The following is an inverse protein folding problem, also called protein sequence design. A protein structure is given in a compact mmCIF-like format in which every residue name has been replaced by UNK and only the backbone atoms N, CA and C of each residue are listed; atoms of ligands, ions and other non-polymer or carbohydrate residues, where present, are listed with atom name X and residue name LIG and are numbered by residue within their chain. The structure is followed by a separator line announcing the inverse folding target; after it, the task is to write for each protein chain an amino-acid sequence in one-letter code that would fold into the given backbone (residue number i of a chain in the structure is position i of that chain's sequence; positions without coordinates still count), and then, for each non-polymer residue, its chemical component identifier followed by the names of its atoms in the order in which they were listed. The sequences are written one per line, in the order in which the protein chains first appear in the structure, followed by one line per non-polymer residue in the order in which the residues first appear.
data_IF_720236237639
#
_entry.id   IF_720236237639
#
_cell.length_a   1.000
_cell.length_b   1.000
_cell.length_c   1.000
_cell.angle_alpha   90.00
_cell.angle_beta   90.00
_cell.angle_gamma   90.00
#
_symmetry.space_group_name_H-M   'P 1'
#
loop_
_entity.id
_entity.type
_entity.pdbx_description
1 polymer ?
#
# COMPACT_ATOMS: atom_id res chain seq x y z
N UNK A 1 29.85 -18.41 0.53
CA UNK A 1 29.66 -17.24 -0.13
C UNK A 1 28.79 -16.16 -0.23
N UNK A 2 28.99 -15.52 1.35
CA UNK A 2 28.18 -15.26 2.04
C UNK A 2 27.53 -13.41 0.85
N UNK A 3 26.15 -13.26 0.47
CA UNK A 3 25.65 -12.36 -0.20
C UNK A 3 25.66 -11.47 0.69
N UNK A 4 26.73 -9.99 0.35
CA UNK A 4 26.34 -9.09 0.80
C UNK A 4 24.90 -8.33 1.03
N UNK A 5 24.32 -9.06 1.68
CA UNK A 5 22.53 -8.26 1.57
C UNK A 5 22.81 -6.56 1.92
N UNK A 6 22.93 -5.63 0.89
CA UNK A 6 23.13 -4.30 1.06
C UNK A 6 21.86 -4.05 1.98
N UNK A 7 22.47 -3.36 2.76
CA UNK A 7 21.20 -2.66 3.68
C UNK A 7 21.24 -1.66 3.19
N UNK A 8 19.94 -0.64 2.65
CA UNK A 8 19.92 0.36 2.34
C UNK A 8 20.19 1.12 3.63
N UNK A 9 21.31 2.52 2.80
CA UNK A 9 21.88 3.10 3.40
C UNK A 9 20.67 4.01 4.39
N UNK A 10 21.54 4.65 5.38
CA UNK A 10 20.22 5.03 6.73
C UNK A 10 19.33 6.19 6.10
N UNK A 11 19.93 7.06 5.35
CA UNK A 11 19.72 8.18 5.10
C UNK A 11 18.04 8.02 4.02
N UNK A 12 18.39 6.68 3.15
CA UNK A 12 17.11 6.45 2.17
C UNK A 12 15.96 5.66 3.04
N UNK A 13 16.28 4.57 4.02
CA UNK A 13 15.45 4.22 4.87
C UNK A 13 14.62 5.23 6.40
N UNK A 14 14.79 6.30 6.23
CA UNK A 14 14.60 7.59 7.26
C UNK A 14 13.92 8.22 6.21
N UNK A 15 14.32 8.48 5.08
CA UNK A 15 13.25 9.07 4.23
C UNK A 15 11.80 8.28 3.46
N UNK A 16 12.31 7.06 2.97
CA UNK A 16 11.00 6.10 2.46
C UNK A 16 10.27 5.54 3.93
N UNK A 17 10.82 5.77 5.56
CA UNK A 17 9.84 5.92 6.34
C UNK A 17 8.89 7.05 6.48
N UNK A 18 9.41 8.51 6.74
CA UNK A 18 8.73 9.71 6.81
C UNK A 18 7.94 9.52 5.65
N UNK A 19 8.28 9.40 4.33
CA UNK A 19 6.79 8.94 3.35
C UNK A 19 5.69 8.46 3.82
N UNK A 20 5.85 6.99 4.35
CA UNK A 20 5.08 5.64 4.72
C UNK A 20 4.21 7.24 5.70
N UNK A 21 4.50 7.22 6.67
CA UNK A 21 4.14 7.75 8.04
C UNK A 21 3.00 9.01 7.25
N UNK A 22 3.72 9.68 6.36
CA UNK A 22 2.56 10.95 5.82
C UNK A 22 1.38 9.73 4.85
N UNK A 23 1.66 9.08 4.01
CA UNK A 23 0.80 8.39 3.78
C UNK A 23 -0.39 7.51 5.09
N UNK A 24 0.43 6.79 5.90
CA UNK A 24 -0.69 6.42 7.19
C UNK A 24 -1.54 7.25 7.40
N UNK A 25 -0.68 8.37 7.79
CA UNK A 25 -2.17 9.84 8.30
C UNK A 25 -2.90 10.18 7.41
N UNK A 26 -2.47 9.81 6.30
CA UNK A 26 -3.94 10.36 5.22
C UNK A 26 -5.25 8.92 5.97
N UNK A 27 -4.64 7.72 5.89
CA UNK A 27 -5.80 6.97 6.05
C UNK A 27 -6.39 6.82 7.16
N UNK A 28 -5.73 6.82 7.80
CA UNK A 28 -5.89 6.96 9.99
C UNK A 28 -7.10 8.12 10.29
N UNK A 29 -6.45 9.80 9.56
CA UNK A 29 -7.65 10.62 9.93
C UNK A 29 -8.82 10.34 9.33
N UNK A 30 -8.54 10.24 8.27
CA UNK A 30 -10.35 10.06 7.39
C UNK A 30 -10.71 8.98 7.24
N UNK A 31 -10.77 7.78 8.34
CA UNK A 31 -11.53 6.04 7.94
C UNK A 31 -13.14 6.57 8.65
N UNK A 32 -14.11 6.27 7.92
CA UNK A 32 -15.51 5.52 8.53
C UNK A 32 -15.55 4.20 7.84
N UNK A 33 -16.27 4.04 8.36
CA UNK A 33 -16.87 2.41 8.56
C UNK A 33 -17.43 2.08 7.02
N UNK A 34 -17.57 2.80 6.15
CA UNK A 34 -18.18 2.26 4.98
C UNK A 34 -16.55 1.98 3.74
N UNK A 35 -15.41 2.66 4.20
CA UNK A 35 -14.53 2.97 3.78
C UNK A 35 -13.10 1.59 3.78
N UNK A 36 -12.57 1.50 2.75
CA UNK A 36 -11.76 0.60 3.25
C UNK A 36 -11.34 0.69 4.58
N UNK A 37 -10.59 -0.02 5.61
CA UNK A 37 -9.73 0.36 6.59
C UNK A 37 -8.34 -0.35 6.34
N UNK A 38 -7.51 0.54 6.20
CA UNK A 38 -5.82 0.66 6.61
C UNK A 38 -5.78 -0.68 7.99
N UNK A 39 -5.11 -1.29 7.32
CA UNK A 39 -4.41 -2.08 8.47
C UNK A 39 -3.23 -2.54 8.47
N UNK A 40 -1.78 -2.15 7.29
CA UNK A 40 -0.66 -1.74 7.61
C UNK A 40 -0.48 -1.62 6.35
N UNK A 41 1.03 -1.85 6.51
CA UNK A 41 2.21 -1.23 5.06
C UNK A 41 3.47 -1.82 5.23
N UNK A 42 4.06 -2.03 4.59
CA UNK A 42 5.06 -2.69 4.13
C UNK A 42 6.25 -2.23 2.87
N UNK A 43 7.25 -1.79 3.26
CA UNK A 43 8.77 -1.00 2.28
C UNK A 43 8.95 -2.23 1.64
N UNK A 44 8.88 -2.79 0.50
CA UNK A 44 9.32 -3.60 -0.72
C UNK A 44 10.50 -3.07 -1.32
N UNK A 45 10.65 -2.03 -1.07
CA UNK A 45 11.60 -1.21 -1.98
C UNK A 45 12.18 -0.08 -1.74
N UNK A 46 12.99 0.83 -2.32
CA UNK A 46 13.98 2.10 -2.16
C UNK A 46 12.51 3.19 -2.46
N UNK A 47 11.59 3.11 -3.40
CA UNK A 47 10.17 3.72 -3.42
C UNK A 47 8.92 3.05 -2.92
N UNK A 48 9.15 1.48 -3.35
CA UNK A 48 7.79 0.76 -3.48
C UNK A 48 7.42 0.48 -1.73
N UNK A 49 6.49 0.73 -1.65
CA UNK A 49 5.21 0.26 -0.69
C UNK A 49 4.54 -0.48 -0.81
N UNK A 50 4.02 -1.36 0.16
CA UNK A 50 2.82 -2.26 -0.18
C UNK A 50 1.76 -1.82 1.04
N UNK A 51 0.95 -1.17 0.75
CA UNK A 51 -0.54 -0.76 1.56
C UNK A 51 -1.72 -2.38 1.43
N UNK A 52 -2.04 -1.91 2.40
CA UNK A 52 -3.31 -3.41 3.00
C UNK A 52 -4.25 -2.55 3.67
N UNK A 53 -5.12 -3.29 2.75
CA UNK A 53 -6.49 -2.34 2.76
C UNK A 53 -7.52 -4.16 3.07
N UNK A 54 -8.43 -3.83 4.16
CA UNK A 54 -9.56 -4.41 4.55
C UNK A 54 -10.52 -3.70 3.98
N UNK A 55 -11.66 -4.82 3.11
CA UNK A 55 -12.71 -4.13 2.59
C UNK A 55 -13.62 -4.19 3.67
N UNK A 56 -14.75 -3.07 3.29
CA UNK A 56 -15.81 -3.21 4.58
C UNK A 56 -16.98 -3.87 3.65
N UNK A 57 -17.44 -4.39 2.97
CA UNK A 57 -18.33 -4.94 1.82
C UNK A 57 -17.98 -6.66 2.20
N UNK A 58 -16.41 -7.01 1.57
CA UNK A 58 -16.08 -8.23 1.46
C UNK A 58 -15.07 -8.50 2.59
N UNK A 59 -14.91 -10.01 3.19
CA UNK A 59 -14.11 -10.01 4.12
C UNK A 59 -12.83 -11.10 3.28
N UNK A 60 -12.70 -9.13 2.50
CA UNK A 60 -11.02 -9.56 1.67
C UNK A 60 -10.02 -8.47 1.81
N UNK A 61 -8.84 -9.01 2.26
CA UNK A 61 -7.93 -8.02 2.16
C UNK A 61 -6.77 -7.45 0.83
N UNK A 62 -6.88 -6.34 0.55
CA UNK A 62 -6.22 -5.75 -0.47
C UNK A 62 -4.60 -5.57 -0.01
N UNK A 63 -3.35 -6.61 -0.79
CA UNK A 63 -2.52 -5.66 -0.68
C UNK A 63 -2.14 -4.94 -2.18
N UNK A 64 -1.55 -3.59 -2.01
CA UNK A 64 -2.18 -2.42 -3.16
C UNK A 64 -0.34 -1.78 -3.06
N UNK A 65 0.09 -1.95 -4.00
CA UNK A 65 1.85 -1.74 -4.03
C UNK A 65 1.50 -0.18 -4.88
N UNK A 66 2.35 0.61 -4.37
CA UNK A 66 2.52 2.01 -4.85
C UNK A 66 4.53 2.64 -4.76
N UNK A 67 4.32 3.54 -5.78
CA UNK A 67 5.46 4.10 -5.40
C UNK A 67 5.08 5.59 -4.57
N UNK A 68 6.32 5.62 -3.52
CA UNK A 68 6.07 6.29 -2.29
C UNK A 68 6.19 7.95 -2.97
N UNK A 69 7.04 8.04 -4.02
CA UNK A 69 7.67 9.31 -4.21
C UNK A 69 5.98 9.78 -5.47
N UNK A 70 5.09 8.87 -5.78
CA UNK A 70 3.92 9.62 -6.99
C UNK A 70 2.69 9.05 -6.06
N UNK A 71 2.61 8.74 -4.50
CA UNK A 71 0.86 8.73 -3.71
C UNK A 71 0.67 10.19 -3.58
N UNK A 72 0.10 10.69 -4.70
CA UNK A 72 -0.73 11.93 -4.18
C UNK A 72 -2.07 11.88 -4.12
N UNK A 73 -2.52 13.10 -3.83
CA UNK A 73 -3.80 13.15 -3.46
C UNK A 73 -4.92 12.60 -4.17
N UNK A 74 -5.02 12.12 -6.05
CA UNK A 74 -5.76 11.28 -6.71
C UNK A 74 -5.73 9.98 -6.03
N UNK A 75 -4.34 9.38 -6.15
CA UNK A 75 -3.96 7.92 -5.65
C UNK A 75 -4.41 7.85 -4.17
N UNK A 76 -4.97 8.46 -3.29
CA UNK A 76 -4.96 8.18 -1.83
C UNK A 76 -6.40 8.95 -2.06
N UNK A 77 -7.26 9.31 -2.93
CA UNK A 77 -8.68 9.53 -2.80
C UNK A 77 -9.39 8.13 -3.31
N UNK A 78 -8.54 7.23 -4.54
CA UNK A 78 -8.74 6.32 -5.27
C UNK A 78 -8.64 5.00 -4.37
N UNK A 79 -7.51 5.28 -3.45
CA UNK A 79 -7.52 3.94 -2.26
C UNK A 79 -8.46 4.13 -0.95
N UNK A 80 -9.55 5.00 -0.96
CA UNK A 80 -10.26 5.00 0.28
C UNK A 80 -11.63 4.77 -0.24
N UNK A 81 -11.84 4.56 -2.01
CA UNK A 81 -12.75 3.89 -2.61
C UNK A 81 -13.18 2.64 -2.51
N UNK A 82 -14.36 1.73 -2.13
CA UNK A 82 -14.50 0.68 -1.85
C UNK A 82 -14.58 0.50 -3.33
N UNK A 83 -15.31 0.84 -4.13
CA UNK A 83 -15.39 0.29 -5.73
C UNK A 83 -14.04 0.21 -6.58
N UNK A 84 -13.05 1.07 -6.38
CA UNK A 84 -11.61 0.85 -6.61
C UNK A 84 -10.71 0.27 -6.66
N UNK A 85 -10.80 -0.87 -5.35
CA UNK A 85 -10.55 -1.92 -4.73
C UNK A 85 -11.09 -3.16 -5.20
N UNK A 86 -12.07 -2.95 -5.22
CA UNK A 86 -12.98 -4.30 -5.77
C UNK A 86 -12.84 -4.42 -7.24
N UNK A 87 -12.53 -3.22 -8.25
CA UNK A 87 -12.12 -3.34 -9.45
C UNK A 87 -11.32 -4.92 -9.87
N UNK A 88 -11.87 -5.99 -10.14
CA UNK A 88 -11.21 -7.29 -10.22
C UNK A 88 -10.30 -7.16 -11.71
N UNK A 89 -10.49 -6.23 -12.69
CA UNK A 89 -9.64 -5.67 -13.37
C UNK A 89 -8.12 -5.35 -13.03
N UNK A 90 -8.04 -4.49 -12.06
CA UNK A 90 -6.70 -4.21 -11.49
C UNK A 90 -5.90 -5.32 -10.46
N UNK A 91 -7.37 -6.51 -10.15
CA UNK A 91 -6.49 -7.69 -9.23
C UNK A 91 -5.63 -8.83 -10.07
N UNK A 92 -4.19 -9.02 -9.35
CA UNK A 92 -3.42 -10.11 -9.52
C UNK A 92 -3.62 -11.13 -8.43
N UNK A 93 -3.13 -12.44 -8.70
CA UNK A 93 -2.91 -13.29 -7.44
C UNK A 93 -1.81 -12.58 -6.43
N UNK A 94 -2.53 -13.43 -5.20
CA UNK A 94 -1.55 -12.71 -4.58
C UNK A 94 -0.46 -14.30 -3.73
N UNK A 95 1.01 -13.87 -3.81
CA UNK A 95 1.77 -14.92 -2.94
C UNK A 95 1.99 -14.09 -1.66
N UNK A 96 1.43 -12.93 -0.97
CA UNK A 96 1.45 -12.69 0.01
C UNK A 96 0.62 -13.03 0.88
N UNK A 97 0.69 -13.72 1.75
CA UNK A 97 -0.39 -14.31 3.44
C UNK A 97 -0.70 -13.41 3.73
N UNK A 98 -0.66 -11.79 3.53
CA UNK A 98 -1.48 -11.25 4.20
C UNK A 98 -2.42 -10.39 3.87
N UNK A 99 -2.60 -10.54 1.91
CA UNK A 99 -3.29 -10.23 1.23
C UNK A 99 -3.93 -11.39 0.44
N UNK A 100 -5.64 -11.14 0.00
CA UNK A 100 -6.09 -12.67 -0.44
C UNK A 100 -6.02 -12.09 -2.13
N UNK A 101 -5.55 -10.96 -2.66
CA UNK A 101 -5.45 -10.05 -3.74
C UNK A 101 -4.05 -8.68 -3.47
N UNK A 102 -3.43 -8.40 -4.82
CA UNK A 102 -2.92 -7.86 -5.28
C UNK A 102 -3.15 -6.68 -5.70
N UNK A 103 -2.95 -5.41 -6.21
CA UNK A 103 -3.39 -4.20 -7.06
C UNK A 103 -1.99 -3.28 -6.84
N UNK A 104 -1.71 -4.14 -8.28
CA UNK A 104 -0.46 -2.69 -8.62
C UNK A 104 -0.51 -1.76 -9.40
N UNK A 105 -0.28 -0.34 -8.88
CA UNK A 105 -0.91 0.78 -8.85
C UNK A 105 0.86 1.81 -8.75
N UNK A 106 2.08 1.16 -9.28
CA UNK A 106 3.08 1.54 -9.35
C UNK A 106 3.52 2.75 -10.59
N UNK A 107 2.37 1.74 -11.51
CA UNK A 107 2.21 2.99 -13.09
C UNK A 107 1.24 3.81 -13.01
N UNK A 108 0.50 3.79 -11.69
CA UNK A 108 -0.73 4.75 -11.63
C UNK A 108 -0.36 6.34 -12.12
#
# INVERSE_FOLDING_TARGET
MGQDVNSPEPGTEQAATGRLLDLVRSFVTTHVAWKPLFIGAVITGEDRIRLYFRSPERDRTYGVDVLSSHTGPGLLGALASPAFLANEHLHQPSDDPHCDVTVDLTDY
#
